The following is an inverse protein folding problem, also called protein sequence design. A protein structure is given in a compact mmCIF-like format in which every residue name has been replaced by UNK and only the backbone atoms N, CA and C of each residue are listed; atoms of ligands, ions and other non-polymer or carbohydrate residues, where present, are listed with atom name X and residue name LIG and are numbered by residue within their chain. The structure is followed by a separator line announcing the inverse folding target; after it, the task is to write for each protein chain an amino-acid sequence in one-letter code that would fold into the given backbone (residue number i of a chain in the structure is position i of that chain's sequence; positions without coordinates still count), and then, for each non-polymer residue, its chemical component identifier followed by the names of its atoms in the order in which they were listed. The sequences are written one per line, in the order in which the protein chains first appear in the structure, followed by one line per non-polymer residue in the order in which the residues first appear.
data_IF_383572071104
#
_entry.id   IF_383572071104
#
_cell.length_a   1.000
_cell.length_b   1.000
_cell.length_c   1.000
_cell.angle_alpha   90.00
_cell.angle_beta   90.00
_cell.angle_gamma   90.00
#
_symmetry.space_group_name_H-M   'P 1'
#
loop_
_entity.id
_entity.type
_entity.pdbx_description
1 polymer ?
#
# COMPACT_ATOMS: atom_id res chain seq x y z
N UNK A 1 4.44 9.31 -26.20
CA UNK A 1 3.67 10.02 -25.57
C UNK A 1 4.46 10.49 -24.57
N UNK A 2 5.64 10.12 -24.16
CA UNK A 2 6.72 10.61 -23.45
C UNK A 2 6.33 12.44 -22.96
N UNK A 3 6.68 12.58 -24.16
CA UNK A 3 6.79 14.15 -23.96
C UNK A 3 5.53 15.11 -23.50
N UNK A 4 4.55 14.07 -23.47
CA UNK A 4 3.34 14.83 -23.06
C UNK A 4 3.12 14.60 -21.83
N UNK A 5 3.35 13.54 -21.61
CA UNK A 5 4.02 13.05 -20.01
C UNK A 5 4.39 13.68 -18.50
N UNK A 6 5.43 14.33 -19.50
CA UNK A 6 6.29 15.32 -18.58
C UNK A 6 5.75 16.79 -18.68
N UNK A 7 4.40 16.72 -19.39
CA UNK A 7 4.41 18.87 -19.99
C UNK A 7 3.07 18.59 -18.57
N UNK A 8 3.91 19.41 -17.63
CA UNK A 8 2.84 20.18 -16.72
C UNK A 8 2.68 21.84 -17.34
N UNK A 9 1.02 22.02 -16.69
CA UNK A 9 0.29 22.94 -17.29
C UNK A 9 0.87 24.42 -17.19
N UNK A 10 1.88 24.55 -16.57
CA UNK A 10 2.32 25.91 -15.73
C UNK A 10 3.39 26.14 -17.65
N UNK A 11 4.24 25.20 -18.10
CA UNK A 11 4.94 25.45 -19.32
C UNK A 11 3.90 25.47 -19.96
N UNK A 12 2.70 24.90 -20.40
CA UNK A 12 1.95 24.43 -21.43
C UNK A 12 1.53 26.39 -21.66
N UNK A 13 0.71 26.62 -20.56
CA UNK A 13 0.52 27.92 -20.16
C UNK A 13 1.63 29.26 -21.03
N UNK A 14 3.21 29.39 -20.06
CA UNK A 14 4.03 29.98 -20.10
C UNK A 14 4.41 29.96 -22.08
N UNK A 15 3.89 28.50 -22.72
CA UNK A 15 4.46 28.46 -23.87
C UNK A 15 3.39 28.49 -25.12
N UNK A 16 2.13 28.75 -24.86
CA UNK A 16 1.13 28.78 -25.40
C UNK A 16 0.69 27.74 -26.01
N UNK A 17 1.09 26.70 -25.59
CA UNK A 17 0.47 25.36 -25.95
C UNK A 17 -0.66 24.63 -25.24
N UNK A 18 -1.58 23.90 -25.81
CA UNK A 18 -3.04 23.82 -24.71
C UNK A 18 -2.87 22.43 -24.13
N UNK A 19 -2.04 21.52 -24.14
CA UNK A 19 -1.96 19.95 -24.14
C UNK A 19 -1.15 19.90 -23.08
N UNK A 20 -1.62 19.48 -22.26
CA UNK A 20 -1.25 19.29 -20.70
C UNK A 20 -0.69 17.31 -20.56
N UNK A 21 -0.13 17.41 -19.16
CA UNK A 21 -0.23 15.68 -18.84
C UNK A 21 -1.18 15.50 -18.04
N UNK A 22 -2.11 16.28 -17.73
CA UNK A 22 -3.72 16.00 -16.57
C UNK A 22 -4.78 15.11 -17.45
N UNK A 23 -4.76 14.91 -19.09
CA UNK A 23 -5.57 14.13 -19.85
C UNK A 23 -4.77 12.04 -19.38
N UNK A 24 -3.58 12.33 -19.40
CA UNK A 24 -2.75 11.02 -19.37
C UNK A 24 -2.76 10.35 -17.70
N UNK A 25 -2.39 11.53 -16.67
CA UNK A 25 -2.31 11.22 -15.43
C UNK A 25 -4.42 10.67 -14.95
N UNK A 26 -4.98 11.17 -15.24
CA UNK A 26 -6.45 10.64 -14.94
C UNK A 26 -6.66 9.22 -15.73
N UNK A 27 -5.57 9.23 -16.90
CA UNK A 27 -5.91 7.58 -17.42
C UNK A 27 -4.96 6.83 -16.75
N UNK A 28 -3.71 6.82 -15.59
CA UNK A 28 -3.19 6.88 -15.35
C UNK A 28 -3.16 6.52 -14.05
N UNK A 29 -3.81 7.19 -13.66
CA UNK A 29 -4.93 6.85 -12.12
C UNK A 29 -5.14 5.94 -12.03
N UNK A 30 -6.24 5.43 -12.79
CA UNK A 30 -7.01 4.47 -13.13
C UNK A 30 -6.41 3.12 -13.68
N UNK A 31 -5.32 2.99 -14.37
CA UNK A 31 -4.27 1.97 -14.77
C UNK A 31 -3.74 1.51 -13.54
N UNK A 32 -2.93 2.25 -12.60
CA UNK A 32 -2.13 2.12 -11.67
C UNK A 32 -3.10 1.14 -10.73
N UNK A 33 -4.46 1.88 -10.40
CA UNK A 33 -5.58 1.38 -9.26
C UNK A 33 -6.04 0.19 -9.44
N UNK A 34 -5.66 -0.07 -10.94
CA UNK A 34 -6.36 -1.34 -11.36
C UNK A 34 -5.50 -2.36 -11.01
N UNK A 35 -4.30 -2.26 -11.86
CA UNK A 35 -3.14 -3.10 -10.93
C UNK A 35 -2.86 -3.38 -9.97
N UNK A 36 -2.59 -2.04 -8.74
CA UNK A 36 -2.89 -2.25 -7.51
C UNK A 36 -4.04 -3.13 -6.64
N UNK A 37 -4.89 -2.94 -7.17
CA UNK A 37 -5.86 -3.56 -6.80
C UNK A 37 -5.99 -4.74 -7.30
N UNK A 38 -5.75 -5.76 -8.24
CA UNK A 38 -5.41 -7.09 -9.22
C UNK A 38 -4.51 -7.74 -8.22
N UNK A 39 -3.13 -6.79 -7.64
CA UNK A 39 -2.29 -7.32 -6.87
C UNK A 39 -2.63 -7.70 -5.78
N UNK A 40 -3.39 -6.81 -4.70
CA UNK A 40 -3.55 -6.96 -3.90
C UNK A 40 -4.46 -8.07 -3.58
N UNK A 41 -5.87 -8.29 -4.81
CA UNK A 41 -6.72 -9.29 -4.62
C UNK A 41 -5.82 -10.51 -5.03
N UNK A 42 -5.10 -10.61 -5.30
CA UNK A 42 -4.54 -12.37 -5.86
C UNK A 42 -3.67 -12.89 -4.80
N UNK A 43 -2.70 -11.53 -4.09
CA UNK A 43 -1.77 -12.14 -3.10
C UNK A 43 -2.41 -12.60 -1.60
N UNK A 44 -3.15 -11.95 -1.48
CA UNK A 44 -4.24 -11.85 -0.23
C UNK A 44 -5.52 -12.21 -0.35
N UNK A 45 -5.91 -13.40 -0.92
CA UNK A 45 -7.33 -13.86 -0.86
C UNK A 45 -8.13 -14.23 0.38
N UNK A 46 -7.40 -14.01 1.64
CA UNK A 46 -7.86 -13.99 2.73
C UNK A 46 -8.22 -12.54 3.23
N UNK A 47 -7.77 -11.78 2.45
CA UNK A 47 -8.65 -9.70 3.37
C UNK A 47 -9.50 -9.64 2.45
N UNK A 48 -10.66 -9.28 3.51
CA UNK A 48 -11.65 -8.46 3.46
C UNK A 48 -11.50 -7.02 2.84
N UNK A 49 -12.61 -6.28 1.99
CA UNK A 49 -12.08 -5.20 1.22
C UNK A 49 -11.75 -3.94 2.63
N UNK A 50 -12.42 -4.30 3.78
CA UNK A 50 -11.95 -3.18 4.76
C UNK A 50 -10.52 -2.80 5.16
N UNK A 51 -9.68 -4.36 4.72
CA UNK A 51 -8.26 -4.64 4.77
C UNK A 51 -7.85 -4.25 3.55
N UNK A 52 -8.49 -5.04 2.30
CA UNK A 52 -7.23 -4.54 0.87
C UNK A 52 -7.55 -2.59 0.94
N UNK A 53 -8.66 -1.75 0.95
CA UNK A 53 -8.53 -0.64 0.73
C UNK A 53 -7.41 0.43 1.21
N UNK A 54 -7.25 0.03 2.63
CA UNK A 54 -6.09 0.96 3.35
C UNK A 54 -5.23 0.47 2.79
N UNK A 55 -4.61 -0.71 2.38
CA UNK A 55 -3.43 -1.30 1.84
C UNK A 55 -3.00 -0.81 0.56
N UNK A 56 -4.30 -0.45 -0.51
CA UNK A 56 -4.41 -0.10 -1.91
C UNK A 56 -4.01 1.44 -1.30
N UNK A 57 -4.99 2.60 -0.53
CA UNK A 57 -4.56 3.65 -0.71
C UNK A 57 -3.25 3.88 -0.04
N UNK A 58 -2.48 3.32 0.79
CA UNK A 58 -1.24 3.10 1.21
C UNK A 58 0.23 3.52 0.23
N UNK A 59 -0.74 2.62 -0.92
CA UNK A 59 0.42 2.05 -1.91
C UNK A 59 0.13 2.89 -3.11
N UNK A 60 -1.07 3.59 -3.09
CA UNK A 60 -0.98 4.60 -4.27
C UNK A 60 -1.88 6.13 -4.05
N UNK A 61 -0.80 6.43 -2.54
CA UNK A 61 -0.86 8.22 -2.23
C UNK A 61 -0.18 8.47 -2.60
N UNK A 62 -0.58 10.36 -2.90
CA UNK A 62 0.31 11.39 -3.61
C UNK A 62 1.96 11.24 -3.19
N UNK A 63 2.38 10.63 -1.42
CA UNK A 63 3.45 10.70 -1.05
C UNK A 63 4.20 9.18 -1.89
N UNK A 64 3.52 8.50 -1.61
CA UNK A 64 4.07 7.39 -1.92
C UNK A 64 4.58 7.32 -3.49
N UNK A 65 3.78 7.69 -4.53
CA UNK A 65 3.88 8.34 -5.46
C UNK A 65 5.14 8.94 -6.13
N UNK A 66 4.99 10.00 -5.40
CA UNK A 66 6.42 10.82 -5.34
C UNK A 66 7.59 10.08 -4.94
N UNK A 67 7.58 9.43 -3.71
CA UNK A 67 8.77 8.69 -3.86
C UNK A 67 9.67 8.39 -4.66
N UNK A 68 8.47 7.42 -5.21
CA UNK A 68 8.79 6.42 -6.87
C UNK A 68 9.06 7.50 -7.59
N UNK A 69 8.82 8.62 -8.00
CA UNK A 69 8.50 9.24 -9.17
C UNK A 69 10.00 10.22 -8.71
N UNK A 70 10.61 10.04 -7.62
CA UNK A 70 12.17 10.63 -7.16
C UNK A 70 13.12 9.51 -7.34
N UNK A 71 12.90 8.16 -6.86
CA UNK A 71 14.50 7.06 -7.51
C UNK A 71 14.10 6.87 -8.79
N UNK A 72 13.22 7.26 -9.62
CA UNK A 72 13.49 7.39 -11.37
C UNK A 72 13.65 8.75 -11.99
N UNK A 73 14.19 9.54 -10.74
CA UNK A 73 14.52 11.33 -11.10
C UNK A 73 13.39 12.15 -12.23
N UNK A 74 12.46 11.58 -12.17
CA UNK A 74 11.50 12.51 -13.05
C UNK A 74 11.27 13.79 -12.73
N UNK A 75 11.53 14.12 -11.89
CA UNK A 75 11.36 15.96 -11.75
C UNK A 75 12.57 16.50 -12.57
N UNK A 76 13.54 15.67 -12.88
CA UNK A 76 14.43 16.38 -13.77
C UNK A 76 13.44 16.62 -15.26
N UNK A 77 12.78 15.72 -15.49
CA UNK A 77 12.48 15.59 -16.53
C UNK A 77 10.85 16.20 -16.99
N UNK A 78 10.38 16.51 -15.57
CA UNK A 78 9.23 17.64 -16.17
C UNK A 78 9.35 18.81 -16.58
N UNK A 79 8.65 19.39 -17.43
CA UNK A 79 8.73 20.54 -18.27
C UNK A 79 7.94 21.57 -17.06
N UNK A 80 8.16 22.49 -16.86
CA UNK A 80 7.96 23.10 -15.69
C UNK A 80 7.76 24.81 -16.30
N UNK A 81 6.91 25.72 -16.39
CA UNK A 81 6.94 27.14 -16.22
C UNK A 81 8.19 27.58 -15.24
N UNK A 82 8.62 28.77 -15.27
CA UNK A 82 9.62 29.77 -14.63
C UNK A 82 9.00 29.80 -13.36
N UNK A 83 7.49 30.13 -13.18
CA UNK A 83 7.20 30.36 -11.69
C UNK A 83 7.07 29.34 -11.02
N UNK A 84 7.07 28.25 -11.62
CA UNK A 84 6.76 26.62 -11.01
C UNK A 84 8.10 26.42 -10.95
N UNK A 85 8.93 26.66 -11.43
CA UNK A 85 10.64 26.45 -11.27
C UNK A 85 11.04 27.20 -10.01
N UNK A 86 10.46 28.29 -9.87
CA UNK A 86 11.08 28.97 -8.55
C UNK A 86 10.55 28.37 -7.44
N UNK A 87 9.50 27.96 -7.47
CA UNK A 87 9.25 27.43 -6.28
C UNK A 87 9.01 26.22 -6.23
N UNK A 88 10.39 25.73 -6.18
CA UNK A 88 11.44 23.97 -6.15
C UNK A 88 9.82 22.87 -6.67
N UNK A 89 9.37 23.25 -7.84
CA UNK A 89 7.97 22.28 -8.17
C UNK A 89 8.47 21.44 -8.64
N UNK A 90 10.02 21.13 -9.23
CA UNK A 90 10.66 19.66 -9.30
C UNK A 90 10.44 18.52 -8.10
N UNK A 91 10.68 19.04 -7.11
CA UNK A 91 10.27 18.35 -5.79
C UNK A 91 8.77 18.62 -5.37
N UNK A 92 8.23 18.96 -5.99
CA UNK A 92 6.64 18.84 -5.09
C UNK A 92 6.08 17.51 -5.34
N UNK A 93 5.62 17.32 -4.13
CA UNK A 93 4.79 15.79 -4.08
C UNK A 93 3.25 15.71 -5.25
N UNK A 94 2.84 16.68 -5.41
CA UNK A 94 1.88 16.79 -6.37
C UNK A 94 2.48 16.26 -7.80
N UNK A 95 3.46 17.47 -7.80
CA UNK A 95 4.11 17.03 -9.46
C UNK A 95 4.74 15.83 -10.02
N UNK A 96 5.57 15.43 -8.77
CA UNK A 96 5.78 14.42 -9.30
C UNK A 96 4.96 12.83 -9.13
N UNK A 97 3.86 12.69 -8.39
CA UNK A 97 2.69 11.84 -8.61
C UNK A 97 2.09 11.90 -9.89
N UNK A 98 1.82 12.83 -10.22
CA UNK A 98 0.44 13.86 -11.18
C UNK A 98 2.06 13.05 -12.76
N UNK A 99 2.97 13.34 -12.73
CA UNK A 99 4.11 12.64 -13.75
C UNK A 99 4.35 11.16 -13.66
N UNK A 100 4.39 10.72 -12.63
CA UNK A 100 3.89 9.35 -12.14
C UNK A 100 2.91 8.60 -13.01
N UNK A 101 1.99 9.37 -12.67
CA UNK A 101 0.62 8.75 -13.49
C UNK A 101 0.45 8.90 -14.77
N UNK A 102 0.82 10.08 -14.93
CA UNK A 102 0.98 10.76 -16.61
C UNK A 102 1.91 9.60 -17.20
N UNK A 103 2.46 9.19 -16.92
CA UNK A 103 3.80 8.10 -17.53
C UNK A 103 3.40 6.75 -17.47
N UNK A 104 2.43 6.38 -16.17
CA UNK A 104 1.72 4.74 -16.56
C UNK A 104 0.56 4.92 -18.10
N UNK A 105 -0.14 6.15 -17.84
CA UNK A 105 -1.05 6.66 -18.81
C UNK A 105 -0.62 6.45 -20.46
N UNK A 106 0.86 7.06 -20.75
CA UNK A 106 1.54 6.77 -22.10
C UNK A 106 2.14 5.80 -22.06
N UNK A 107 2.67 5.05 -21.29
CA UNK A 107 3.12 3.33 -21.28
C UNK A 107 1.70 2.79 -21.58
N UNK A 108 0.80 2.89 -21.12
CA UNK A 108 -0.71 1.90 -21.34
C UNK A 108 -1.23 2.57 -22.50
N UNK A 109 -1.15 3.59 -23.20
CA UNK A 109 -1.72 3.97 -24.23
C UNK A 109 -0.37 3.49 -25.89
N UNK A 110 0.49 3.51 -25.53
CA UNK A 110 2.03 3.00 -26.23
C UNK A 110 2.21 1.43 -26.18
N UNK A 111 1.71 0.73 -25.00
CA UNK A 111 2.68 -0.74 -24.91
C UNK A 111 1.48 -1.56 -24.41
N UNK A 112 0.14 -0.75 -24.29
CA UNK A 112 -0.84 -1.96 -24.01
C UNK A 112 -0.87 -2.24 -21.71
N UNK A 113 -1.81 -3.07 -21.97
CA UNK A 113 -2.29 -3.41 -20.37
C UNK A 113 -1.25 -4.34 -19.78
N UNK A 114 -1.08 -5.48 -20.23
CA UNK A 114 0.38 -6.19 -19.69
C UNK A 114 1.20 -5.47 -19.33
N UNK A 115 2.09 -4.79 -20.51
CA UNK A 115 3.19 -4.08 -20.41
C UNK A 115 3.23 -3.39 -19.17
N UNK A 116 2.04 -2.38 -19.20
CA UNK A 116 1.69 -1.62 -17.86
C UNK A 116 2.00 -2.41 -16.69
N UNK A 117 1.14 -3.03 -16.58
CA UNK A 117 1.13 -4.28 -15.45
C UNK A 117 2.32 -4.64 -15.18
N UNK A 118 3.32 -5.13 -15.88
CA UNK A 118 4.87 -5.50 -15.60
C UNK A 118 5.82 -4.62 -14.95
N UNK A 119 5.59 -2.97 -15.78
CA UNK A 119 6.33 -2.04 -15.19
C UNK A 119 5.67 -1.15 -14.09
N UNK A 120 4.13 -1.26 -13.78
CA UNK A 120 3.84 -0.70 -12.53
C UNK A 120 4.14 -1.52 -11.17
N UNK A 121 3.99 -2.71 -11.23
CA UNK A 121 4.71 -3.69 -10.75
C UNK A 121 6.25 -3.87 -9.84
N UNK A 122 6.94 -3.72 -10.59
CA UNK A 122 8.63 -3.57 -10.51
C UNK A 122 8.66 -1.99 -9.78
N UNK A 123 7.81 -1.15 -10.30
CA UNK A 123 7.59 0.64 -9.53
C UNK A 123 7.10 0.17 -8.20
N UNK A 124 6.20 -0.35 -7.73
CA UNK A 124 5.57 -0.50 -6.29
C UNK A 124 6.31 -1.31 -5.47
N UNK A 125 6.49 -2.57 -6.14
CA UNK A 125 7.18 -3.59 -5.24
C UNK A 125 7.66 -3.09 -3.61
N UNK A 126 8.31 -2.32 -3.54
CA UNK A 126 8.96 -1.95 -2.02
C UNK A 126 8.06 -1.19 -1.10
N UNK A 127 7.30 -0.60 -2.04
CA UNK A 127 5.80 0.08 -1.30
C UNK A 127 4.93 -0.92 -1.09
N UNK A 128 4.91 -1.79 -1.77
CA UNK A 128 3.79 -3.01 -1.52
C UNK A 128 4.49 -3.83 -0.43
N UNK A 129 5.55 -4.17 -0.25
CA UNK A 129 6.12 -5.00 0.68
C UNK A 129 6.39 -4.11 2.06
N UNK A 130 6.63 -2.72 2.12
CA UNK A 130 6.74 -1.42 2.95
C UNK A 130 5.24 -1.58 3.85
N UNK A 131 3.82 -1.35 3.16
CA UNK A 131 2.54 -1.79 3.41
C UNK A 131 2.44 -2.71 4.20
N UNK A 132 2.51 -3.95 3.34
CA UNK A 132 2.57 -4.90 3.67
C UNK A 132 3.64 -5.00 5.36
N UNK A 133 4.51 -4.57 5.51
CA UNK A 133 5.44 -5.24 6.92
C UNK A 133 4.13 -4.20 8.16
N UNK A 134 3.75 -3.15 7.45
CA UNK A 134 2.71 -2.52 8.36
C UNK A 134 1.52 -2.95 8.51
N UNK A 135 1.20 -3.58 7.52
CA UNK A 135 -0.33 -4.09 7.42
C UNK A 135 -0.17 -5.69 8.14
N UNK A 136 0.69 -6.25 8.00
CA UNK A 136 1.18 -7.75 8.65
C UNK A 136 1.71 -7.59 10.52
N UNK A 137 2.21 -6.18 10.27
CA UNK A 137 2.05 -5.69 11.87
C UNK A 137 0.81 -5.25 12.41
N UNK A 138 -0.16 -5.01 11.20
CA UNK A 138 -1.73 -5.31 11.67
C UNK A 138 -2.54 -6.87 11.55
N UNK A 139 -1.51 -7.71 10.73
CA UNK A 139 -2.11 -8.73 10.51
C UNK A 139 -1.08 -10.12 11.44
N UNK A 140 -1.71 -10.00 13.04
CA UNK A 140 -1.00 -10.91 13.60
C UNK A 140 -1.53 -12.67 13.04
N UNK A 141 -2.59 -12.59 13.21
CA UNK A 141 -3.09 -13.55 12.72
C UNK A 141 -2.60 -14.39 11.77
N UNK A 142 -2.44 -14.06 10.46
CA UNK A 142 -2.02 -14.50 9.27
C UNK A 142 -0.38 -14.87 9.96
N UNK A 143 0.12 -13.59 10.08
CA UNK A 143 1.69 -14.16 10.60
C UNK A 143 2.15 -15.37 11.53
N UNK A 144 1.24 -15.17 12.55
CA UNK A 144 1.47 -16.27 13.74
C UNK A 144 1.07 -17.75 12.84
N UNK A 145 -0.27 -17.80 11.95
CA UNK A 145 -0.43 -19.14 11.64
C UNK A 145 0.55 -19.43 10.54
N UNK A 146 1.54 -18.73 9.45
CA UNK A 146 2.58 -19.06 8.77
C UNK A 146 3.98 -19.50 9.85
N UNK A 147 4.11 -18.77 10.64
CA UNK A 147 5.33 -19.21 11.57
C UNK A 147 4.94 -20.60 12.36
N UNK A 148 3.52 -20.93 12.78
CA UNK A 148 3.59 -21.79 13.58
C UNK A 148 3.32 -23.20 12.34
N UNK A 149 2.72 -22.75 11.05
CA UNK A 149 2.83 -23.70 10.04
C UNK A 149 4.60 -24.16 9.94
N UNK A 150 5.24 -23.06 9.57
CA UNK A 150 6.77 -23.53 9.47
C UNK A 150 7.13 -24.62 10.54
N UNK A 151 7.17 -23.67 11.57
CA UNK A 151 7.42 -24.70 12.75
C UNK A 151 6.90 -26.51 12.91
N UNK A 152 5.89 -26.63 12.12
CA UNK A 152 5.32 -28.11 12.24
C UNK A 152 4.31 -28.07 13.33
N UNK A 153 3.70 -26.58 14.32
CA UNK A 153 3.35 -26.67 14.82
C UNK A 153 1.52 -26.57 15.00
N UNK A 154 0.92 -26.66 13.45
CA UNK A 154 -0.39 -26.92 13.12
C UNK A 154 -0.66 -24.92 13.38
N UNK A 155 -2.49 -25.25 13.04
CA UNK A 155 -2.95 -23.19 13.38
C UNK A 155 -3.00 -22.79 14.73
N UNK A 156 -3.04 -21.67 14.99
CA UNK A 156 -2.97 -20.98 16.25
C UNK A 156 -5.09 -21.50 16.13
N UNK A 157 -5.13 -21.71 17.63
CA UNK A 157 -6.24 -21.61 17.75
C UNK A 157 -6.95 -20.17 18.49
N UNK A 158 -8.22 -19.41 18.88
CA UNK A 158 -8.44 -18.44 19.92
C UNK A 158 -9.56 -18.17 20.57
N UNK A 159 -9.43 -18.63 22.18
CA UNK A 159 -10.44 -18.45 22.95
C UNK A 159 -10.51 -16.70 23.36
N UNK A 160 -11.83 -16.42 23.43
CA UNK A 160 -12.65 -14.86 23.39
C UNK A 160 -13.24 -14.97 24.23
N UNK A 161 -13.32 -13.72 25.42
CA UNK A 161 -14.23 -13.07 26.70
C UNK A 161 -14.61 -12.13 26.28
N UNK A 162 -15.86 -11.43 26.90
CA UNK A 162 -16.01 -10.24 26.13
C UNK A 162 -16.71 -9.67 27.77
N UNK A 163 -16.53 -8.47 28.00
CA UNK A 163 -16.70 -7.89 29.60
C UNK A 163 -17.59 -6.35 29.36
N UNK A 164 -18.00 -5.54 30.25
CA UNK A 164 -18.80 -4.17 29.97
C UNK A 164 -19.77 -4.63 29.54
N UNK A 165 -20.47 -3.12 29.49
CA UNK A 165 -22.08 -3.16 28.94
C UNK A 165 -22.01 -2.74 27.40
N UNK A 166 -23.15 -3.44 27.33
CA UNK A 166 -23.06 -3.77 25.31
C UNK A 166 -22.46 -2.16 24.49
N UNK A 167 -22.61 -0.84 25.21
CA UNK A 167 -21.81 0.02 24.71
C UNK A 167 -21.01 0.60 24.94
N UNK A 168 -19.86 -0.35 25.98
CA UNK A 168 -18.74 -0.42 25.92
C UNK A 168 -18.20 -1.34 26.25
N UNK A 169 -18.24 -2.38 25.25
CA UNK A 169 -17.88 -3.63 25.18
C UNK A 169 -16.54 -3.66 25.21
N UNK A 170 -15.19 -4.41 25.99
CA UNK A 170 -14.20 -5.17 25.86
C UNK A 170 -14.00 -6.45 25.57
N UNK A 171 -12.98 -6.88 24.78
CA UNK A 171 -13.02 -8.05 24.56
C UNK A 171 -11.43 -8.98 24.78
N UNK A 172 -11.17 -9.64 25.43
CA UNK A 172 -9.59 -10.54 25.55
C UNK A 172 -9.66 -11.69 24.56
N UNK A 173 -8.99 -11.92 24.00
CA UNK A 173 -8.34 -13.05 23.16
C UNK A 173 -7.02 -13.71 23.51
N UNK A 174 -7.58 -15.11 23.51
CA UNK A 174 -5.56 -15.97 24.10
C UNK A 174 -5.76 -16.75 23.01
N UNK A 175 -4.79 -16.67 22.17
CA UNK A 175 -3.87 -16.96 21.19
C UNK A 175 -3.25 -18.56 21.84
N UNK A 176 -4.15 -19.68 21.55
CA UNK A 176 -3.80 -20.94 21.67
C UNK A 176 -2.97 -21.70 20.47
N UNK A 177 -1.84 -22.76 21.05
CA UNK A 177 -1.17 -23.12 19.73
C UNK A 177 -0.94 -24.65 20.94
N UNK A 178 -1.54 -25.70 19.88
CA UNK A 178 -1.49 -27.44 20.26
C UNK A 178 -2.17 -27.53 21.71
N UNK A 179 -2.82 -26.42 22.38
CA UNK A 179 -3.57 -26.73 23.76
C UNK A 179 -3.44 -25.69 24.52
N UNK A 180 -2.06 -24.97 24.26
CA UNK A 180 -1.35 -24.39 25.25
C UNK A 180 -1.40 -22.75 25.16
N UNK A 181 -1.60 -21.97 26.11
CA UNK A 181 -1.67 -20.48 25.98
C UNK A 181 -0.65 -19.80 25.60
N UNK A 182 -0.23 -19.22 24.38
CA UNK A 182 0.49 -18.81 24.15
C UNK A 182 0.56 -16.76 24.24
N UNK A 183 -0.18 -16.20 24.18
CA UNK A 183 -0.46 -15.01 24.48
C UNK A 183 -1.65 -14.60 24.66
N UNK A 184 -2.25 -13.20 25.23
CA UNK A 184 -3.11 -12.62 25.37
C UNK A 184 -3.40 -11.28 24.61
N UNK A 185 -4.12 -10.88 24.31
CA UNK A 185 -4.59 -9.85 23.93
C UNK A 185 -5.83 -9.08 24.10
N UNK A 186 -6.11 -7.59 24.05
CA UNK A 186 -7.73 -6.90 24.10
C UNK A 186 -8.02 -6.21 22.82
N UNK A 187 -8.93 -5.72 23.17
CA UNK A 187 -9.57 -5.10 22.11
C UNK A 187 -11.48 -4.68 22.02
N UNK A 188 -11.19 -3.70 21.33
CA UNK A 188 -13.09 -3.03 21.21
C UNK A 188 -13.46 -3.89 20.49
N UNK A 189 -13.56 -5.02 19.82
CA UNK A 189 -13.89 -5.70 19.11
C UNK A 189 -13.59 -7.58 19.16
N UNK A 190 -14.22 -8.75 18.84
CA UNK A 190 -13.38 -9.71 19.00
C UNK A 190 -12.32 -10.05 18.07
N UNK A 191 -12.41 -9.12 16.71
CA UNK A 191 -11.08 -9.54 15.86
C UNK A 191 -9.98 -8.79 16.54
N UNK A 192 -10.28 -7.05 16.71
CA UNK A 192 -8.78 -6.57 17.41
C UNK A 192 -8.11 -7.73 18.75
N UNK A 193 -9.41 -7.89 19.54
CA UNK A 193 -8.49 -8.89 20.49
C UNK A 193 -7.74 -10.03 19.88
N UNK A 194 -8.50 -10.26 19.14
CA UNK A 194 -7.32 -11.69 18.33
C UNK A 194 -5.99 -11.34 17.62
N UNK A 195 -6.45 -10.18 17.12
CA UNK A 195 -5.05 -9.66 16.04
C UNK A 195 -3.85 -9.14 17.34
N UNK A 196 -4.09 -8.72 18.35
CA UNK A 196 -3.45 -8.32 19.36
C UNK A 196 -3.01 -9.22 20.22
N UNK A 197 -3.69 -10.82 20.47
CA UNK A 197 -3.09 -11.27 21.09
C UNK A 197 -2.00 -12.30 20.08
N UNK A 198 -2.40 -12.35 19.27
CA UNK A 198 -1.70 -12.95 17.61
C UNK A 198 -0.58 -11.95 17.48
N UNK A 199 -0.27 -10.68 17.94
CA UNK A 199 0.84 -10.16 17.74
C UNK A 199 2.12 -10.27 18.82
N UNK A 200 1.33 -10.46 20.35
CA UNK A 200 2.00 -10.74 21.27
C UNK A 200 2.21 -12.27 21.39
N UNK A 201 1.91 -12.88 20.13
CA UNK A 201 2.11 -14.13 20.39
C UNK A 201 3.49 -14.52 19.59
N UNK A 202 3.25 -13.41 18.07
CA UNK A 202 4.72 -13.69 17.27
C UNK A 202 5.76 -13.15 18.26
N UNK A 203 5.56 -11.95 18.88
CA UNK A 203 6.74 -11.54 19.47
C UNK A 203 7.25 -12.11 20.16
N UNK A 204 6.49 -12.85 21.52
CA UNK A 204 7.21 -13.88 22.24
C UNK A 204 7.89 -15.00 21.29
N UNK A 205 7.41 -15.53 20.56
CA UNK A 205 8.31 -16.74 19.42
C UNK A 205 9.41 -16.12 18.55
N UNK A 206 9.25 -14.82 18.79
CA UNK A 206 10.66 -14.00 18.00
C UNK A 206 11.85 -14.00 19.17
N UNK A 207 11.76 -13.92 20.53
CA UNK A 207 12.82 -13.61 21.35
C UNK A 207 13.03 -14.78 21.80
N UNK A 208 11.67 -16.13 21.80
CA UNK A 208 12.61 -17.03 22.14
C UNK A 208 13.89 -17.66 21.30
N UNK A 209 13.97 -17.47 19.65
CA UNK A 209 14.70 -17.75 18.89
C UNK A 209 16.40 -16.88 19.04
N UNK A 210 15.99 -16.11 19.57
CA UNK A 210 17.76 -15.87 20.33
C UNK A 210 18.37 -16.26 21.26
#
# INVERSE_FOLDING_TARGET
MLELAFTHRSFAYETGITTTNERLEFLGDSVLGLIVTEELYLKYPDLDESRLSPLRSGIVNMRALADIARTLELGKYIRLGKGEEVTNGRDKNSLLADALEALIGAIYLECGFEKSTQVVRELIKETLSSAMAKGAGLDGKTALQELLAAAGKGSPEYQVTETGPDHDKSFTAVAMVSGEALAEGTGKSKREAEQSAARSALEKLSSTAS
#
